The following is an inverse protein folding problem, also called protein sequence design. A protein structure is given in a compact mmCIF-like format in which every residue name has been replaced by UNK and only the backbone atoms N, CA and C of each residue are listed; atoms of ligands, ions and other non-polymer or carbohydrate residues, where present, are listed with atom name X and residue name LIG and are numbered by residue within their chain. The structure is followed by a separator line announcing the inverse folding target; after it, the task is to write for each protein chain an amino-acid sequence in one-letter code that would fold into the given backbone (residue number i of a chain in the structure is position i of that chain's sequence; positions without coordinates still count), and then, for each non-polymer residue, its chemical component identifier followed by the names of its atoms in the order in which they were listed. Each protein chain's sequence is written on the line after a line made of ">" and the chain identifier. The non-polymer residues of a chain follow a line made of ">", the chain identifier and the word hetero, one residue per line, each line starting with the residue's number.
data_IF_717381670417
#
_entry.id   IF_717381670417
#
_cell.length_a   1.000
_cell.length_b   1.000
_cell.length_c   1.000
_cell.angle_alpha   90.00
_cell.angle_beta   90.00
_cell.angle_gamma   90.00
#
_symmetry.space_group_name_H-M   'P 1'
#
loop_
_entity.id
_entity.type
_entity.pdbx_description
1 polymer ?
#
# COMPACT_ATOMS: atom_id res chain seq x y z
N UNK A 1 7.28 9.35 -8.88
CA UNK A 1 7.10 9.02 -7.33
C UNK A 1 6.78 7.25 -7.82
N UNK A 2 7.84 6.15 -6.70
CA UNK A 2 7.74 4.97 -7.66
C UNK A 2 7.32 4.36 -5.93
N UNK A 3 7.34 3.32 -6.20
CA UNK A 3 6.66 2.46 -4.41
C UNK A 3 8.19 2.97 -3.50
N UNK A 4 9.18 2.76 -3.99
CA UNK A 4 10.59 2.55 -3.68
C UNK A 4 10.29 4.51 -2.51
N UNK A 5 9.61 5.48 -3.06
CA UNK A 5 9.55 6.46 -2.34
C UNK A 5 8.96 6.67 -1.25
N UNK A 6 7.91 5.77 -0.96
CA UNK A 6 7.07 5.82 -0.13
C UNK A 6 7.77 5.49 1.31
N UNK A 7 7.16 6.07 2.66
CA UNK A 7 7.10 6.06 3.89
C UNK A 7 6.53 5.13 4.60
N UNK A 8 6.83 4.06 4.76
CA UNK A 8 6.19 3.48 5.45
C UNK A 8 5.92 3.55 7.80
N UNK A 9 4.75 3.47 7.69
CA UNK A 9 4.63 3.31 9.14
C UNK A 9 3.33 2.46 9.83
N UNK A 10 3.97 2.56 10.97
CA UNK A 10 2.72 2.03 11.67
C UNK A 10 1.02 2.12 11.31
N UNK A 11 -0.01 1.51 11.17
CA UNK A 11 -1.26 1.81 10.94
C UNK A 11 -1.72 2.25 11.74
N UNK A 12 -2.47 2.99 11.96
CA UNK A 12 -2.88 4.25 13.76
C UNK A 12 -3.74 2.70 14.08
N UNK A 13 -4.69 2.05 13.54
CA UNK A 13 -5.42 1.73 14.00
C UNK A 13 -5.60 0.36 13.92
N UNK A 14 -4.81 -0.58 13.72
CA UNK A 14 -4.88 -1.78 12.70
C UNK A 14 -3.19 -2.38 13.18
N UNK A 15 -3.31 -3.16 14.56
CA UNK A 15 -2.36 -4.07 15.31
C UNK A 15 -1.64 -4.46 14.10
N UNK A 16 -0.44 -4.49 14.11
CA UNK A 16 0.46 -5.42 13.51
C UNK A 16 0.16 -5.28 11.49
N UNK A 17 0.00 -3.91 11.20
CA UNK A 17 -0.59 -3.14 10.27
C UNK A 17 0.41 -1.90 9.43
N UNK A 18 1.00 -2.17 8.55
CA UNK A 18 1.66 -0.39 7.99
C UNK A 18 1.01 0.36 6.83
N UNK A 19 1.35 1.56 7.33
CA UNK A 19 0.57 2.55 5.69
C UNK A 19 1.69 3.29 5.44
N UNK A 20 1.00 3.77 4.04
CA UNK A 20 1.98 4.96 3.45
C UNK A 20 1.16 5.49 2.52
N UNK A 21 0.70 6.68 2.50
CA UNK A 21 -0.49 7.47 1.84
C UNK A 21 0.77 8.91 1.40
N UNK A 22 0.44 9.40 0.02
CA UNK A 22 0.78 10.15 -0.59
C UNK A 22 -0.37 11.32 -1.46
N UNK A 23 -0.04 12.47 -2.00
CA UNK A 23 -1.16 13.13 -2.66
C UNK A 23 -0.06 13.53 -3.45
N UNK A 24 -1.02 13.12 -4.85
CA UNK A 24 -0.50 12.62 -6.23
C UNK A 24 -1.42 13.99 -6.97
N UNK A 25 -0.25 14.61 -8.00
CA UNK A 25 -0.62 15.92 -8.50
C UNK A 25 -1.70 16.15 -9.08
N UNK A 26 -2.42 14.76 -9.18
CA UNK A 26 -3.99 14.92 -9.88
C UNK A 26 -4.92 15.32 -8.49
N UNK A 27 -4.43 15.54 -7.35
CA UNK A 27 -5.28 15.58 -5.75
C UNK A 27 -5.97 14.60 -5.47
N UNK A 28 -5.58 13.17 -6.14
CA UNK A 28 -5.89 12.27 -5.63
C UNK A 28 -4.78 11.56 -4.74
N UNK A 29 -5.67 11.08 -3.06
CA UNK A 29 -4.10 10.50 -2.21
C UNK A 29 -4.75 9.10 -2.24
N UNK A 30 -3.15 8.88 -2.54
CA UNK A 30 -2.96 7.22 -2.63
C UNK A 30 -2.65 6.78 -1.04
N UNK A 31 -2.85 5.46 -0.87
CA UNK A 31 -2.77 5.07 0.67
C UNK A 31 -2.67 3.65 0.06
N UNK A 32 -1.73 3.68 0.77
CA UNK A 32 -1.36 2.02 0.35
C UNK A 32 -1.08 1.03 2.08
N UNK A 33 -1.27 0.27 2.28
CA UNK A 33 -1.79 -0.85 3.36
C UNK A 33 -1.20 -1.97 3.32
N UNK A 34 -1.08 -2.60 4.62
CA UNK A 34 -0.89 -3.69 4.34
C UNK A 34 -1.02 -4.39 6.10
N UNK A 35 -1.65 -5.50 6.18
CA UNK A 35 -1.48 -6.21 7.48
C UNK A 35 -2.73 -6.93 7.51
N UNK A 36 -3.16 -7.68 8.91
CA UNK A 36 -4.26 -8.44 9.12
C UNK A 36 -5.03 -7.32 8.61
N UNK A 37 -6.01 -8.70 8.08
CA UNK A 37 -7.71 -8.20 7.64
C UNK A 37 -7.20 -7.01 6.67
N UNK A 38 -6.54 -6.77 5.74
CA UNK A 38 -6.37 -6.24 4.78
C UNK A 38 -6.35 -7.02 3.57
N UNK A 39 -6.66 -6.26 2.28
CA UNK A 39 -6.54 -7.29 0.85
C UNK A 39 -5.09 -7.21 0.42
N UNK A 40 -4.00 -7.58 1.43
CA UNK A 40 -2.85 -7.63 1.36
C UNK A 40 -2.36 -9.16 1.50
N UNK A 41 -0.97 -9.54 1.01
CA UNK A 41 -0.50 -11.00 1.46
C UNK A 41 1.13 -10.63 1.52
N UNK A 42 1.66 -11.87 2.72
CA UNK A 42 2.85 -11.48 2.82
C UNK A 42 3.55 -12.29 1.84
N UNK A 43 4.99 -12.18 1.73
CA UNK A 43 6.19 -13.23 1.56
C UNK A 43 5.27 -14.85 1.66
N UNK A 44 4.73 -14.72 2.22
CA UNK A 44 4.68 -15.98 3.33
C UNK A 44 3.61 -16.65 3.10
N UNK A 45 2.52 -15.86 1.98
CA UNK A 45 1.59 -16.74 1.08
C UNK A 45 0.45 -16.62 1.92
N UNK A 46 0.26 -15.47 3.10
CA UNK A 46 -1.36 -15.57 3.69
C UNK A 46 -1.21 -14.20 4.39
N UNK A 47 -2.30 -14.16 5.08
CA UNK A 47 -2.78 -12.53 5.25
C UNK A 47 -2.16 -12.16 6.85
N UNK A 48 -0.88 -12.63 6.96
CA UNK A 48 -0.81 -12.34 8.07
C UNK A 48 0.09 -10.82 8.33
N UNK A 49 0.19 -10.62 9.77
CA UNK A 49 0.31 -9.39 10.29
C UNK A 49 1.89 -9.09 9.10
N UNK A 50 2.30 -7.19 8.99
CA UNK A 50 3.17 -6.68 8.32
C UNK A 50 3.76 -5.86 9.60
N UNK A 51 4.72 -5.74 10.02
CA UNK A 51 5.74 -4.79 10.23
C UNK A 51 6.60 -3.83 9.44
N UNK A 52 6.80 -4.51 8.48
CA UNK A 52 7.90 -3.79 7.27
C UNK A 52 7.40 -4.52 5.92
N UNK A 53 7.32 -2.97 4.78
CA UNK A 53 7.14 -3.91 3.93
C UNK A 53 8.09 -4.40 3.23
N UNK A 54 9.28 -4.88 3.44
CA UNK A 54 9.61 -6.18 3.08
C UNK A 54 9.14 -7.83 3.27
N UNK A 55 8.59 -7.86 4.48
CA UNK A 55 7.55 -8.52 4.50
C UNK A 55 6.08 -9.10 3.89
N UNK A 56 5.98 -7.96 3.17
CA UNK A 56 4.48 -8.04 2.35
C UNK A 56 5.17 -8.42 0.88
N UNK A 57 4.14 -9.32 -0.08
CA UNK A 57 4.41 -9.47 -1.58
C UNK A 57 2.92 -8.19 -1.99
N UNK A 58 2.15 -8.68 -1.80
CA UNK A 58 1.28 -7.13 -2.47
C UNK A 58 0.39 -6.86 -0.97
N UNK A 59 0.03 -6.01 -1.89
CA UNK A 59 -0.59 -4.39 -0.67
C UNK A 59 -1.89 -4.30 -1.08
N UNK A 60 -3.00 -3.82 -0.01
CA UNK A 60 -4.04 -2.86 -0.54
C UNK A 60 -4.02 -1.35 -0.60
N UNK A 61 -4.54 -1.10 -1.99
CA UNK A 61 -4.37 0.41 -2.21
C UNK A 61 -5.62 1.15 -2.56
N UNK A 62 -5.64 2.30 -1.97
CA UNK A 62 -6.69 3.20 -1.93
C UNK A 62 -6.15 4.64 -2.69
N UNK A 63 -7.23 4.49 -4.08
CA UNK A 63 -6.88 5.76 -4.99
C UNK A 63 -8.29 6.75 -4.69
N UNK A 64 -7.81 7.75 -4.16
CA UNK A 64 -9.29 8.31 -3.79
C UNK A 64 -10.18 7.39 -2.63
N UNK A 65 -11.30 7.26 -3.60
CA UNK A 65 -12.77 6.28 -2.85
C UNK A 65 -12.72 4.98 -3.40
N UNK A 66 -11.32 4.83 -4.40
CA UNK A 66 -11.35 3.59 -4.92
C UNK A 66 -10.49 2.45 -3.84
N UNK A 67 -10.94 1.38 -4.01
CA UNK A 67 -9.97 0.45 -3.13
C UNK A 67 -9.40 -0.57 -4.19
N UNK A 68 -8.22 -1.37 -4.72
CA UNK A 68 -7.53 -1.75 -4.67
C UNK A 68 -6.56 -2.90 -3.88
N UNK A 69 -7.83 -4.32 -4.29
CA UNK A 69 -6.66 -5.05 -3.54
C UNK A 69 -5.54 -6.21 -4.20
N UNK A 70 -4.61 -6.83 -3.31
CA UNK A 70 -3.27 -7.21 -3.80
C UNK A 70 -2.82 -6.61 -4.98
N UNK A 71 -2.20 -5.68 -4.86
CA UNK A 71 -1.83 -4.75 -5.66
C UNK A 71 0.15 -5.20 -5.43
N UNK A 72 0.96 -5.62 -6.28
CA UNK A 72 1.75 -5.77 -6.78
C UNK A 72 3.01 -4.56 -6.46
N UNK A 73 3.92 -4.45 -5.92
CA UNK A 73 5.10 -3.20 -6.04
C UNK A 73 4.90 -2.32 -7.75
N UNK A 74 5.29 -3.21 -8.63
CA UNK A 74 4.85 -2.86 -9.77
C UNK A 74 3.91 -2.26 -10.67
N UNK A 75 2.76 -2.96 -10.07
CA UNK A 75 1.43 -2.20 -9.88
C UNK A 75 0.95 -0.84 -9.08
N UNK A 76 1.90 -0.90 -8.06
CA UNK A 76 1.69 0.39 -7.41
C UNK A 76 2.77 1.41 -7.63
N UNK A 77 3.59 1.19 -8.71
CA UNK A 77 4.35 2.22 -9.29
C UNK A 77 3.60 2.95 -10.40
N UNK A 78 3.41 1.82 -11.14
CA UNK A 78 2.25 2.33 -12.45
C UNK A 78 0.92 3.59 -11.93
N UNK A 79 0.69 2.77 -10.59
CA UNK A 79 -0.94 3.17 -10.11
C UNK A 79 -0.13 5.00 -9.52
N UNK A 80 1.19 5.27 -9.05
CA UNK A 80 1.73 6.59 -8.52
C UNK A 80 2.09 7.04 -10.21
N UNK A 81 2.16 6.91 -11.13
CA UNK A 81 3.04 7.20 -12.37
C UNK A 81 1.41 7.59 -12.86
N UNK A 82 0.48 6.75 -13.17
CA UNK A 82 -0.92 7.44 -13.57
C UNK A 82 -1.28 8.76 -12.83
N UNK A 83 -1.44 9.05 -11.35
CA UNK A 83 -1.78 9.97 -10.71
C UNK A 83 -0.86 10.93 -10.73
N UNK A 84 0.32 11.22 -10.78
CA UNK A 84 0.66 11.92 -10.84
C UNK A 84 1.66 12.73 -12.02
N UNK A 85 0.95 11.73 -13.05
CA UNK A 85 1.16 12.69 -14.44
C UNK A 85 2.49 12.03 -15.18
#
# INVERSE_FOLDING_TARGET
>A
MKFKNLSFTKHPNISEGIMAQVMCNNGKRVSVVAGRGMYSVSKEGNRASANDPEDVSSFEVMVGDEVLGWQSREEIDNILKENNG
#
